data_IF_992477017372
#
_entry.id   IF_992477017372
#
_cell.length_a   1.000
_cell.length_b   1.000
_cell.length_c   1.000
_cell.angle_alpha   90.00
_cell.angle_beta   90.00
_cell.angle_gamma   90.00
#
_symmetry.space_group_name_H-M   'P 1'
#
loop_
_entity.id
_entity.type
_entity.pdbx_description
1 polymer ?
#
# COMPACT_ATOMS: atom_id res chain seq x y z
N UNK A 1 -18.63 -3.85 20.76
CA UNK A 1 -18.04 -4.86 21.23
C UNK A 1 -17.55 -4.03 22.59
N UNK A 2 -18.14 -5.18 23.74
CA UNK A 2 -17.72 -4.22 25.00
C UNK A 2 -16.00 -4.73 25.28
N UNK A 3 -15.51 -3.91 26.36
CA UNK A 3 -13.98 -4.46 26.53
C UNK A 3 -13.91 -5.64 27.52
N UNK A 4 -14.97 -6.44 27.70
CA UNK A 4 -14.40 -7.94 28.24
C UNK A 4 -14.39 -8.62 27.04
N UNK A 5 -15.17 -8.73 25.91
CA UNK A 5 -14.72 -9.47 24.64
C UNK A 5 -13.61 -9.24 23.79
N UNK A 6 -13.34 -7.71 23.85
CA UNK A 6 -12.39 -7.23 23.30
C UNK A 6 -10.66 -8.04 24.23
N UNK A 7 -10.67 -8.13 25.37
CA UNK A 7 -9.43 -8.56 26.26
C UNK A 7 -9.91 -10.51 26.11
N UNK A 8 -10.82 -11.12 25.93
CA UNK A 8 -10.82 -12.33 25.18
C UNK A 8 -10.42 -12.65 24.52
N UNK A 9 -10.76 -11.80 23.03
CA UNK A 9 -10.22 -11.81 21.43
C UNK A 9 -8.28 -11.47 21.33
N UNK A 10 -7.79 -10.72 22.73
CA UNK A 10 -6.98 -10.01 22.56
C UNK A 10 -6.03 -10.95 22.81
N UNK A 11 -6.47 -11.93 24.03
CA UNK A 11 -6.04 -13.31 24.67
C UNK A 11 -5.57 -14.09 23.76
N UNK A 12 -6.51 -14.51 22.75
CA UNK A 12 -6.73 -15.48 21.42
C UNK A 12 -5.54 -15.33 20.59
N UNK A 13 -4.82 -13.61 20.54
CA UNK A 13 -3.80 -13.22 19.37
C UNK A 13 -2.57 -14.28 20.14
N UNK A 14 -2.65 -14.17 21.58
CA UNK A 14 -1.54 -14.83 22.31
C UNK A 14 -1.22 -15.96 22.69
N UNK A 15 -2.72 -16.47 23.43
CA UNK A 15 -2.69 -18.36 23.12
C UNK A 15 -2.00 -19.07 22.43
N UNK A 16 -0.99 -19.93 23.27
CA UNK A 16 -0.08 -20.83 22.73
C UNK A 16 -1.17 -22.09 21.89
N UNK A 17 -0.85 -22.47 21.20
CA UNK A 17 -1.50 -23.56 20.18
C UNK A 17 -2.82 -22.92 19.39
N UNK A 18 -3.06 -21.85 19.70
CA UNK A 18 -4.43 -21.42 18.46
C UNK A 18 -3.56 -21.12 17.38
N UNK A 19 -4.66 -22.08 16.15
CA UNK A 19 -5.04 -22.01 14.88
C UNK A 19 -4.51 -20.25 14.07
N UNK A 20 -4.19 -20.71 13.42
CA UNK A 20 -4.43 -19.53 12.25
C UNK A 20 -5.29 -18.57 12.08
N UNK A 21 -6.82 -19.33 11.67
CA UNK A 21 -7.76 -19.28 11.56
C UNK A 21 -8.34 -18.24 12.35
N UNK A 22 -8.13 -19.23 13.73
CA UNK A 22 -9.09 -18.48 15.05
C UNK A 22 -7.99 -16.84 15.58
N UNK A 23 -6.55 -17.09 15.25
CA UNK A 23 -6.21 -15.50 15.23
C UNK A 23 -6.25 -14.91 14.25
N UNK A 24 -6.78 -15.15 13.02
CA UNK A 24 -7.43 -14.19 12.11
C UNK A 24 -8.69 -13.95 12.31
N UNK A 25 -9.42 -14.72 12.94
CA UNK A 25 -10.76 -13.81 12.85
C UNK A 25 -10.91 -12.83 14.19
N UNK A 26 -9.92 -14.01 15.69
CA UNK A 26 -9.77 -12.48 16.47
C UNK A 26 -9.31 -11.35 16.10
N UNK A 27 -8.44 -11.10 15.44
CA UNK A 27 -7.63 -10.19 14.82
C UNK A 27 -8.64 -8.91 13.90
N UNK A 28 -9.31 -9.42 12.78
CA UNK A 28 -10.05 -9.05 12.22
C UNK A 28 -11.35 -8.30 13.01
N UNK A 29 -11.78 -9.21 14.07
CA UNK A 29 -13.09 -8.66 15.08
C UNK A 29 -12.18 -7.39 16.11
N UNK A 30 -11.08 -7.69 16.26
CA UNK A 30 -10.82 -6.50 17.15
C UNK A 30 -10.14 -5.42 16.28
N UNK A 31 -9.66 -4.95 15.01
CA UNK A 31 -9.69 -4.21 14.17
C UNK A 31 -11.38 -3.75 13.73
N UNK A 32 -12.05 -4.47 13.80
CA UNK A 32 -13.45 -3.62 13.04
C UNK A 32 -13.75 -2.92 14.39
N UNK A 33 -13.68 -3.10 16.01
CA UNK A 33 -13.48 -2.52 17.02
C UNK A 33 -12.80 -1.21 17.52
N UNK A 34 -11.33 -0.81 16.34
CA UNK A 34 -10.74 -0.09 16.98
C UNK A 34 -9.38 -0.72 17.39
N UNK A 35 -9.31 -2.30 17.86
CA UNK A 35 -8.55 -2.28 19.05
C UNK A 35 -7.69 -3.02 18.13
N UNK A 36 -6.01 -1.56 18.57
CA UNK A 36 -4.66 -1.69 18.20
C UNK A 36 -4.17 -3.07 18.63
N UNK A 37 -4.51 -4.00 19.24
CA UNK A 37 -3.86 -4.97 19.58
C UNK A 37 -3.79 -6.23 18.59
N UNK A 38 -4.50 -6.03 17.99
CA UNK A 38 -4.58 -6.65 16.34
C UNK A 38 -4.08 -6.55 15.57
N UNK A 39 -3.04 -5.33 15.19
CA UNK A 39 -1.94 -5.11 14.51
C UNK A 39 -1.14 -5.92 14.29
N UNK A 40 -0.65 -6.73 15.12
CA UNK A 40 1.17 -7.72 14.71
C UNK A 40 0.29 -8.49 13.72
N UNK A 41 -0.57 -9.07 14.42
CA UNK A 41 -1.39 -10.74 13.46
C UNK A 41 -1.07 -9.97 12.45
N UNK A 42 -2.30 -8.66 12.52
CA UNK A 42 -2.56 -8.77 10.83
C UNK A 42 -1.46 -7.85 10.35
N UNK A 43 -0.12 -7.44 10.39
CA UNK A 43 0.66 -7.33 9.53
C UNK A 43 1.59 -8.65 9.31
N UNK A 44 1.55 -9.68 10.21
CA UNK A 44 1.94 -10.69 9.60
C UNK A 44 0.87 -11.32 8.73
N UNK A 45 -0.24 -11.70 8.50
CA UNK A 45 -0.83 -11.91 7.22
C UNK A 45 -0.98 -10.75 6.33
N UNK A 46 -0.77 -9.99 6.66
CA UNK A 46 -0.45 -9.07 4.88
C UNK A 46 0.22 -9.82 4.12
N UNK A 47 1.22 -10.09 4.54
CA UNK A 47 2.64 -11.07 3.40
C UNK A 47 2.31 -12.39 3.74
N UNK A 48 0.88 -12.78 3.89
CA UNK A 48 1.14 -14.55 4.00
C UNK A 48 1.02 -14.88 2.59
N UNK A 49 1.44 -16.39 2.69
CA UNK A 49 1.36 -16.76 1.10
C UNK A 49 -0.18 -16.59 0.63
N UNK A 50 -1.34 -17.07 0.71
CA UNK A 50 -2.47 -17.23 0.65
C UNK A 50 -3.33 -15.51 0.50
N UNK A 51 -3.53 -15.66 -0.69
CA UNK A 51 -3.70 -14.48 -1.37
C UNK A 51 -4.85 -14.16 -0.58
N UNK A 52 -6.07 -14.47 -0.29
CA UNK A 52 -7.23 -14.25 0.34
C UNK A 52 -7.19 -13.59 1.79
N UNK A 53 -6.12 -14.27 2.54
CA UNK A 53 -6.01 -14.42 3.63
C UNK A 53 -5.14 -12.84 3.79
N UNK A 54 -3.94 -12.82 3.12
CA UNK A 54 -3.41 -11.23 2.73
C UNK A 54 -4.49 -10.21 2.38
N UNK A 55 -5.20 -10.07 1.49
CA UNK A 55 -6.42 -9.32 1.18
C UNK A 55 -7.37 -8.67 2.18
N UNK A 56 -7.78 -10.43 3.16
CA UNK A 56 -8.43 -9.72 4.38
C UNK A 56 -7.37 -9.21 5.70
N UNK A 57 -6.60 -9.30 5.35
CA UNK A 57 -5.81 -8.09 6.96
C UNK A 57 -5.67 -6.91 6.32
N UNK A 58 -5.19 -6.64 4.83
CA UNK A 58 -4.76 -5.42 4.30
C UNK A 58 -6.39 -4.40 4.38
N UNK A 59 -7.28 -5.10 4.24
CA UNK A 59 -8.79 -4.32 4.68
C UNK A 59 -9.21 -4.15 5.97
N UNK A 60 -8.40 -4.78 6.75
CA UNK A 60 -8.29 -5.23 8.36
C UNK A 60 -7.74 -3.65 9.14
N UNK A 61 -6.17 -3.75 8.31
CA UNK A 61 -5.38 -2.55 8.79
C UNK A 61 -5.83 -1.25 7.96
N UNK A 62 -6.31 -0.93 7.01
CA UNK A 62 -7.08 0.13 6.94
C UNK A 62 -8.14 0.30 7.47
N UNK A 63 -8.84 -0.11 7.91
CA UNK A 63 -9.98 -0.09 9.11
C UNK A 63 -9.43 0.39 9.82
N UNK A 64 -8.49 -0.69 10.66
CA UNK A 64 -8.11 -0.23 12.23
C UNK A 64 -7.24 1.29 12.23
N UNK A 65 -7.21 2.06 11.02
CA UNK A 65 -6.11 2.72 11.32
C UNK A 65 -5.12 2.69 12.38
N UNK A 66 -4.31 2.09 12.36
CA UNK A 66 -3.02 2.79 13.40
C UNK A 66 -1.93 2.79 12.65
N UNK A 67 -1.13 3.56 13.32
CA UNK A 67 -0.17 4.36 12.23
C UNK A 67 0.79 4.00 12.28
N UNK A 68 0.85 2.95 12.60
CA UNK A 68 2.17 1.86 12.08
C UNK A 68 2.28 0.94 10.80
N UNK A 69 0.57 1.26 10.22
CA UNK A 69 0.34 0.37 9.03
C UNK A 69 0.86 0.92 7.47
N UNK A 70 1.37 2.13 7.30
CA UNK A 70 1.86 2.55 6.16
C UNK A 70 3.13 1.71 6.62
N UNK A 71 4.23 2.21 7.35
CA UNK A 71 5.47 1.84 7.38
C UNK A 71 5.56 0.28 7.67
N UNK A 72 4.41 -0.64 8.03
CA UNK A 72 4.80 -2.21 7.90
C UNK A 72 4.33 -2.13 6.23
N UNK A 73 3.78 -1.87 5.83
CA UNK A 73 3.01 -2.00 4.56
C UNK A 73 4.44 -2.11 3.21
N UNK A 74 5.03 -0.76 3.52
CA UNK A 74 6.03 -0.26 3.01
C UNK A 74 7.33 -1.45 3.06
N UNK A 75 7.78 -1.92 4.14
CA UNK A 75 8.75 -2.82 4.78
C UNK A 75 8.28 -4.12 3.67
N UNK A 76 7.04 -4.63 3.91
CA UNK A 76 6.77 -5.57 3.07
C UNK A 76 6.82 -5.76 1.63
N UNK A 77 6.21 -4.52 1.52
CA UNK A 77 6.42 -4.12 -0.46
C UNK A 77 7.50 -3.82 -0.76
N UNK A 78 8.76 -3.47 -0.01
CA UNK A 78 10.19 -3.74 -0.25
C UNK A 78 11.48 -4.85 0.04
N UNK A 79 10.58 -5.65 0.65
CA UNK A 79 11.37 -7.24 0.76
C UNK A 79 11.78 -7.52 -0.33
N UNK A 80 13.04 -7.74 -0.38
CA UNK A 80 13.28 -8.91 -1.92
C UNK A 80 12.98 -10.33 -1.73
N UNK A 81 13.26 -10.54 -0.33
CA UNK A 81 13.01 -12.18 0.04
C UNK A 81 11.39 -12.52 0.23
N UNK A 82 10.31 -11.39 -0.06
CA UNK A 82 8.96 -11.86 -0.48
C UNK A 82 8.28 -11.50 -1.06
N UNK A 83 8.71 -10.57 -2.53
CA UNK A 83 8.22 -9.69 -3.32
C UNK A 83 7.63 -10.51 -3.87
N UNK A 84 7.11 -11.56 -4.10
CA UNK A 84 6.32 -12.59 -4.58
C UNK A 84 4.67 -12.37 -3.96
N UNK A 85 5.10 -12.26 -2.78
CA UNK A 85 3.76 -11.39 -1.98
C UNK A 85 3.66 -9.80 -1.87
N UNK A 86 4.26 -8.93 -2.37
CA UNK A 86 3.83 -7.87 -2.27
C UNK A 86 2.92 -6.63 -2.84
N UNK A 87 1.50 -7.86 -3.82
CA UNK A 87 0.82 -7.10 -4.46
C UNK A 87 -0.39 -6.48 -2.97
N UNK A 88 -0.79 -7.18 -2.29
CA UNK A 88 -1.67 -6.78 -0.63
C UNK A 88 -0.50 -5.70 0.11
N UNK A 89 0.55 -5.60 0.45
CA UNK A 89 0.91 -4.37 1.03
C UNK A 89 0.93 -3.20 -0.30
N UNK A 90 1.12 -3.55 -1.29
CA UNK A 90 1.41 -2.34 -2.29
C UNK A 90 0.10 -1.71 -2.62
N UNK A 91 -1.31 -2.50 -2.87
CA UNK A 91 -2.65 -2.29 -2.72
C UNK A 91 -3.24 -1.44 -1.42
N UNK A 92 -2.51 -1.43 -0.01
CA UNK A 92 -2.92 -0.79 0.71
C UNK A 92 -1.93 0.54 1.37
N UNK A 93 -0.53 0.19 0.91
CA UNK A 93 -0.48 2.00 0.33
C UNK A 93 -0.72 2.91 -0.12
N UNK A 94 -1.27 2.39 -1.32
CA UNK A 94 -2.16 3.40 -2.32
C UNK A 94 -2.97 3.46 -1.70
N UNK A 95 -4.49 2.44 -1.71
CA UNK A 95 -5.52 3.18 -0.56
C UNK A 95 -5.13 4.27 0.40
N UNK A 96 -4.22 3.93 1.82
CA UNK A 96 -3.59 4.72 2.79
C UNK A 96 -3.30 6.49 2.33
N UNK A 97 -2.66 6.52 0.78
CA UNK A 97 -2.02 7.46 0.46
C UNK A 97 -0.95 7.82 1.29
N UNK A 98 -0.24 7.08 2.23
CA UNK A 98 0.52 7.52 2.86
C UNK A 98 2.07 8.02 2.45
N UNK A 99 2.62 8.76 3.58
CA UNK A 99 4.15 9.23 3.10
C UNK A 99 4.78 8.60 2.12
N UNK A 100 4.78 7.01 3.47
CA UNK A 100 5.61 6.00 3.00
C UNK A 100 5.43 5.16 1.19
N UNK A 101 4.04 5.25 0.73
CA UNK A 101 3.23 4.81 -0.41
C UNK A 101 4.28 5.11 -1.84
N UNK A 102 4.42 6.49 -1.97
CA UNK A 102 5.38 6.89 -2.94
C UNK A 102 6.83 6.07 -3.25
N UNK A 103 7.82 6.42 -2.14
CA UNK A 103 8.92 5.95 -2.13
C UNK A 103 9.05 4.54 -2.11
N UNK A 104 7.79 3.53 -1.39
CA UNK A 104 8.06 2.36 -1.52
C UNK A 104 7.56 1.65 -2.56
N UNK A 105 6.73 1.81 -3.57
CA UNK A 105 6.58 1.83 -4.81
C UNK A 105 7.57 2.05 -5.90
N UNK A 106 7.74 3.06 -5.77
CA UNK A 106 9.33 3.55 -6.48
C UNK A 106 10.30 2.81 -6.42
N UNK A 107 10.87 2.33 -5.20
CA UNK A 107 11.87 1.29 -4.66
C UNK A 107 12.15 -0.13 -5.21
N UNK A 108 10.27 -0.43 -4.35
CA UNK A 108 9.90 -1.78 -4.91
C UNK A 108 9.85 -1.99 -6.77
N UNK A 109 9.20 -1.13 -7.61
CA UNK A 109 8.73 -1.05 -9.17
C UNK A 109 10.76 -1.16 -9.40
N UNK A 110 11.57 -0.49 -9.51
CA UNK A 110 12.67 -0.65 -10.01
C UNK A 110 13.67 -1.32 -10.08
N UNK A 111 13.71 -1.70 -8.47
CA UNK A 111 14.50 -3.09 -8.18
C UNK A 111 13.61 -4.27 -8.87
N UNK A 112 12.35 -4.58 -9.13
CA UNK A 112 11.83 -5.42 -10.13
C UNK A 112 12.45 -5.38 -11.50
N UNK A 113 12.33 -4.05 -12.00
CA UNK A 113 12.84 -3.52 -13.60
C UNK A 113 14.17 -3.92 -14.08
N UNK A 114 14.93 -3.63 -12.77
CA UNK A 114 16.47 -4.12 -12.82
C UNK A 114 16.65 -5.99 -13.26
N UNK A 115 16.07 -6.48 -12.38
CA UNK A 115 16.22 -7.44 -11.48
C UNK A 115 15.52 -9.07 -13.01
N UNK A 116 13.98 -8.82 -13.47
CA UNK A 116 13.11 -8.96 -14.11
C UNK A 116 13.26 -10.56 -13.50
N UNK A 117 12.68 -10.92 -11.97
CA UNK A 117 12.82 -12.46 -11.87
C UNK A 117 11.63 -12.29 -10.70
N UNK A 118 11.95 -13.24 -9.97
CA UNK A 118 10.47 -13.36 -8.78
C UNK A 118 9.74 -11.98 -8.55
N UNK A 119 8.24 -12.08 -8.08
CA UNK A 119 8.18 -10.97 -8.22
C UNK A 119 7.38 -10.04 -9.12
N UNK A 120 7.73 -10.69 -10.62
CA UNK A 120 6.94 -9.73 -11.51
C UNK A 120 5.42 -9.35 -11.46
N UNK A 121 4.66 -10.39 -10.72
CA UNK A 121 3.19 -9.57 -10.90
C UNK A 121 2.88 -8.48 -9.42
N UNK A 122 4.16 -8.22 -9.16
CA UNK A 122 3.93 -6.43 -8.19
C UNK A 122 3.48 -5.78 -9.29
N UNK A 123 4.59 -5.89 -10.70
CA UNK A 123 5.11 -4.54 -11.40
C UNK A 123 3.51 -3.92 -11.61
N UNK A 124 2.59 -4.73 -12.28
CA UNK A 124 1.12 -3.97 -12.44
C UNK A 124 1.10 -3.45 -11.36
N UNK A 125 0.60 -3.92 -10.17
CA UNK A 125 0.42 -2.93 -9.31
C UNK A 125 0.92 -2.06 -8.73
N UNK A 126 2.39 -2.06 -8.77
CA UNK A 126 3.49 -0.73 -8.88
C UNK A 126 2.82 0.66 -10.01
N UNK A 127 2.95 -0.38 -11.27
CA UNK A 127 2.47 1.18 -12.11
C UNK A 127 1.52 1.41 -11.57
N UNK A 128 0.12 0.97 -11.66
CA UNK A 128 -1.03 1.51 -11.45
C UNK A 128 -1.30 2.53 -10.38
N UNK A 129 -0.49 1.90 -9.31
CA UNK A 129 -0.55 2.89 -8.28
C UNK A 129 0.25 3.91 -7.88
N UNK A 130 1.61 4.03 -8.71
CA UNK A 130 2.15 4.87 -9.08
C UNK A 130 1.14 6.20 -9.09
N UNK A 131 0.81 5.86 -10.64
CA UNK A 131 -0.36 6.50 -11.34
C UNK A 131 -1.50 7.00 -10.76
N UNK A 132 -2.10 6.42 -9.55
CA UNK A 132 -3.27 6.59 -9.22
C UNK A 132 -2.49 7.53 -7.65
N UNK A 133 -1.49 7.42 -7.13
CA UNK A 133 -0.98 8.32 -6.43
C UNK A 133 -0.73 9.74 -6.83
N UNK A 134 -0.11 10.04 -8.02
CA UNK A 134 -0.10 10.90 -8.83
C UNK A 134 0.95 11.86 -8.38
N UNK A 135 2.16 11.43 -7.87
CA UNK A 135 3.16 12.16 -7.42
C UNK A 135 4.54 11.85 -8.13
N UNK A 136 5.13 13.36 -8.60
CA UNK A 136 5.82 13.17 -10.12
C UNK A 136 6.97 12.47 -9.79
N UNK A 137 7.90 12.74 -8.30
CA UNK A 137 8.67 11.77 -7.88
C UNK A 137 8.80 10.13 -8.83
N UNK A 138 7.75 9.60 -9.22
CA UNK A 138 7.25 8.51 -10.25
C UNK A 138 7.53 8.87 -11.43
N UNK A 139 7.79 9.73 -12.06
CA UNK A 139 8.13 9.69 -13.55
C UNK A 139 9.40 9.04 -13.85
N UNK A 140 10.42 9.36 -13.42
CA UNK A 140 11.99 8.22 -13.83
C UNK A 140 11.45 6.91 -14.00
N UNK A 141 11.20 6.54 -13.15
CA UNK A 141 11.03 4.80 -12.99
C UNK A 141 9.54 4.38 -13.90
N UNK A 142 8.45 5.36 -13.94
CA UNK A 142 7.48 5.05 -14.60
C UNK A 142 7.71 5.51 -16.57
N UNK A 143 9.20 5.98 -16.50
CA UNK A 143 10.07 6.13 -17.80
C UNK A 143 10.27 4.94 -18.14
N UNK A 144 11.05 4.10 -17.27
CA UNK A 144 11.77 3.20 -17.21
C UNK A 144 10.90 1.78 -17.70
N UNK A 145 10.07 1.63 -16.85
CA UNK A 145 8.82 0.85 -17.34
C UNK A 145 7.86 0.80 -19.02
N UNK A 146 7.99 1.86 -19.30
CA UNK A 146 7.25 2.39 -20.49
C UNK A 146 8.49 1.59 -21.58
N UNK A 147 9.68 1.08 -21.36
CA UNK A 147 10.79 0.09 -22.32
C UNK A 147 9.97 -0.89 -22.05
N UNK A 148 9.49 -1.67 -21.35
CA UNK A 148 8.94 -2.60 -21.27
C UNK A 148 7.63 -2.95 -22.09
N UNK A 149 7.32 -3.77 -23.13
CA UNK A 149 6.47 -3.82 -23.81
C UNK A 149 4.65 -4.23 -23.22
N UNK A 150 4.89 -5.11 -22.36
CA UNK A 150 3.82 -5.28 -21.73
C UNK A 150 3.39 -4.40 -20.23
N UNK A 151 4.41 -2.92 -20.06
CA UNK A 151 4.07 -2.59 -19.16
C UNK A 151 3.96 -1.02 -19.98
N UNK A 152 4.22 -0.79 -21.04
CA UNK A 152 4.07 0.54 -21.67
C UNK A 152 2.66 1.16 -21.53
N UNK A 153 1.53 0.80 -22.03
CA UNK A 153 0.18 1.31 -21.93
C UNK A 153 0.25 1.69 -20.58
N UNK A 154 0.39 0.63 -19.54
CA UNK A 154 0.11 1.16 -18.14
C UNK A 154 0.84 2.19 -18.00
N UNK A 155 2.13 2.34 -17.86
CA UNK A 155 2.97 3.53 -17.49
C UNK A 155 2.51 4.43 -18.09
N UNK A 156 2.79 4.50 -19.37
CA UNK A 156 1.96 5.89 -20.14
C UNK A 156 0.90 6.52 -19.60
N UNK A 157 -0.11 5.98 -19.35
CA UNK A 157 -1.37 6.09 -19.01
C UNK A 157 -1.24 6.68 -17.19
N UNK A 158 -0.19 5.77 -16.53
CA UNK A 158 0.11 6.33 -15.20
C UNK A 158 1.22 7.93 -15.15
N UNK A 159 1.95 8.10 -16.43
CA UNK A 159 2.62 9.36 -16.33
C UNK A 159 1.51 10.12 -16.87
N UNK A 160 0.61 9.78 -17.86
CA UNK A 160 -0.67 11.07 -18.33
C UNK A 160 -1.14 11.71 -16.40
N UNK A 161 -1.26 10.98 -15.61
CA UNK A 161 -1.85 11.14 -14.80
C UNK A 161 -1.40 11.93 -13.93
N UNK A 162 -0.01 11.85 -13.50
CA UNK A 162 1.05 12.96 -12.71
C UNK A 162 1.02 13.80 -13.59
N UNK A 163 1.55 14.27 -14.58
CA UNK A 163 1.49 15.11 -15.61
C UNK A 163 0.43 16.34 -15.34
N UNK A 164 -0.83 15.45 -15.41
CA UNK A 164 -2.43 15.82 -15.53
C UNK A 164 -2.50 17.11 -13.91
N UNK A 165 -1.51 16.29 -12.99
CA UNK A 165 -1.08 16.96 -11.84
C UNK A 165 -0.99 18.48 -11.65
N UNK A 166 -0.02 18.33 -12.50
CA UNK A 166 0.79 19.39 -12.42
C UNK A 166 0.17 20.80 -13.04
N UNK A 167 -0.71 20.32 -14.19
CA UNK A 167 -1.78 21.59 -14.55
C UNK A 167 -2.72 22.18 -13.67
N UNK A 168 -2.79 21.11 -13.41
CA UNK A 168 -4.38 22.02 -12.01
C UNK A 168 -3.58 22.38 -10.80
N UNK A 169 -2.55 22.18 -10.37
CA UNK A 169 -1.41 22.97 -9.09
C UNK A 169 -0.91 24.00 -9.92
N UNK A 170 -0.81 23.90 -10.97
CA UNK A 170 -0.31 25.86 -11.46
C UNK A 170 -1.62 26.58 -11.77
N UNK A 171 -2.85 25.93 -12.03
CA UNK A 171 -3.87 26.70 -11.86
C UNK A 171 -4.42 27.18 -10.77
N UNK A 172 -3.98 27.19 -9.30
CA UNK A 172 -4.23 27.38 -8.64
C UNK A 172 -3.50 28.58 -7.54
N UNK A 173 -2.29 28.70 -8.72
CA UNK A 173 -0.91 29.43 -8.22
C UNK A 173 -1.08 30.99 -9.14
N UNK A 174 -2.02 30.81 -9.97
CA UNK A 174 -2.27 31.94 -11.07
C UNK A 174 -2.92 32.85 -10.60
N UNK A 175 -4.24 32.76 -9.63
CA UNK A 175 -5.40 33.52 -9.16
C UNK A 175 -5.02 34.34 -8.01
N UNK A 176 -3.46 34.35 -7.43
CA UNK A 176 -3.37 35.46 -6.82
C UNK A 176 -2.13 36.81 -6.93
N UNK A 177 -2.22 37.12 -8.18
CA UNK A 177 -1.07 38.27 -8.58
C UNK A 177 -2.07 38.90 -9.92
N UNK A 178 -3.10 39.92 -9.41
CA UNK A 178 -3.84 40.59 -10.14
C UNK A 178 -4.63 41.62 -9.15
N UNK A 179 -3.83 42.21 -7.92
CA UNK A 179 -4.47 43.59 -7.96
C UNK A 179 -4.46 44.43 -8.64
N UNK A 180 -5.39 45.32 -8.50
CA UNK A 180 -5.53 46.54 -9.50
C UNK A 180 -4.92 47.58 -9.31
N UNK A 181 -3.88 48.18 -9.54
CA UNK A 181 -2.81 49.63 -9.25
C UNK A 181 -3.90 50.59 -9.56
N UNK A 182 -4.74 51.31 -8.71
CA UNK A 182 -5.33 52.76 -8.38
C UNK A 182 -4.50 53.74 -8.95
#
# INVERSE_FOLDING_TARGET
MDSAARDELAGVLTAPGQPLEVREAAAVALAAAGDRRAFETLALLLNYREPERAENAARALALLGDPRTARAAAALATNPLRVAYAVPPIRLLVQLRAPESVPALIETLDRLLAEQTLGWDAVPACVEGLGELGDPRAATVLRAACAHPRLRTAAVAALERIGGYEADASGARAASDEAPRT
#
